data_IF_878758335124
#
_entry.id   IF_878758335124
#
_cell.length_a   1.000
_cell.length_b   1.000
_cell.length_c   1.000
_cell.angle_alpha   90.00
_cell.angle_beta   90.00
_cell.angle_gamma   90.00
#
_symmetry.space_group_name_H-M   'P 1'
#
loop_
_entity.id
_entity.type
_entity.pdbx_description
1 polymer ?
#
# COMPACT_ATOMS: atom_id res chain seq x y z
N UNK A 1 7.89 9.18 23.38
CA UNK A 1 8.17 8.83 24.87
C UNK A 1 7.01 8.51 25.40
N UNK A 2 6.71 7.01 25.25
CA UNK A 2 5.65 6.48 26.14
C UNK A 2 5.54 4.79 25.67
N UNK A 3 7.01 4.07 25.81
CA UNK A 3 6.74 3.18 25.20
C UNK A 3 6.17 2.31 26.57
N UNK A 4 4.94 2.28 26.42
CA UNK A 4 4.17 1.20 27.30
C UNK A 4 4.87 -0.42 27.29
N UNK A 5 5.44 -0.99 27.91
CA UNK A 5 5.68 -2.07 27.80
C UNK A 5 5.54 -3.34 26.43
N UNK A 6 6.63 -2.90 26.13
CA UNK A 6 6.73 -4.07 24.46
C UNK A 6 6.80 -4.91 24.77
N UNK A 7 6.93 -5.89 25.98
CA UNK A 7 7.42 -7.01 25.72
C UNK A 7 6.87 -7.68 27.27
N UNK A 8 5.55 -8.23 27.35
CA UNK A 8 5.06 -8.73 28.69
C UNK A 8 5.84 -9.60 28.57
N UNK A 9 6.19 -10.71 28.39
CA UNK A 9 7.06 -11.80 28.62
C UNK A 9 8.89 -11.89 28.80
N UNK A 10 9.27 -10.81 28.84
CA UNK A 10 10.92 -10.01 28.42
C UNK A 10 11.47 -10.86 30.19
N UNK A 11 10.43 -10.12 31.22
CA UNK A 11 11.02 -9.87 32.45
C UNK A 11 10.86 -11.52 32.92
N UNK A 12 9.56 -12.68 32.39
CA UNK A 12 9.51 -13.61 32.45
C UNK A 12 10.74 -14.64 31.80
N UNK A 13 10.93 -14.31 30.60
CA UNK A 13 11.75 -14.76 30.25
C UNK A 13 13.08 -14.92 31.11
N UNK A 14 13.61 -13.74 31.56
CA UNK A 14 14.63 -13.30 32.49
C UNK A 14 14.69 -13.67 33.59
N UNK A 15 13.74 -14.05 34.37
CA UNK A 15 13.65 -14.39 35.58
C UNK A 15 13.64 -16.04 35.41
N UNK A 16 12.89 -16.56 34.26
CA UNK A 16 13.24 -18.10 34.04
C UNK A 16 14.51 -18.50 33.52
N UNK A 17 15.23 -17.53 32.89
CA UNK A 17 16.64 -17.82 32.41
C UNK A 17 17.34 -18.03 33.50
N UNK A 18 17.37 -17.31 34.74
CA UNK A 18 18.48 -17.29 36.04
C UNK A 18 17.28 -18.26 36.77
N UNK A 19 16.39 -18.74 37.20
CA UNK A 19 15.69 -19.51 38.21
C UNK A 19 15.70 -21.08 37.49
N UNK A 20 15.49 -21.23 36.12
CA UNK A 20 15.47 -22.23 35.57
C UNK A 20 16.39 -22.96 34.65
N UNK A 21 17.60 -22.67 34.54
CA UNK A 21 19.13 -22.54 33.95
C UNK A 21 19.24 -24.15 33.08
N UNK A 22 18.90 -25.26 34.35
CA UNK A 22 19.36 -26.64 33.63
C UNK A 22 18.47 -26.58 32.27
N UNK A 23 17.05 -26.08 32.69
CA UNK A 23 15.94 -26.38 31.41
C UNK A 23 16.19 -25.36 30.40
N UNK A 24 16.55 -24.01 30.31
CA UNK A 24 17.25 -23.49 29.86
C UNK A 24 18.47 -23.60 28.53
N UNK A 25 19.68 -24.21 29.42
CA UNK A 25 20.39 -24.76 28.74
C UNK A 25 19.92 -25.78 27.88
N UNK A 26 19.49 -26.74 28.04
CA UNK A 26 19.29 -27.96 27.44
C UNK A 26 18.01 -27.58 26.44
N UNK A 27 17.05 -26.53 26.14
CA UNK A 27 16.55 -25.91 25.05
C UNK A 27 17.28 -25.58 23.78
N UNK A 28 18.32 -24.82 24.58
CA UNK A 28 19.55 -24.03 23.50
C UNK A 28 20.25 -24.84 22.94
N UNK A 29 20.53 -25.71 23.89
CA UNK A 29 21.30 -26.88 23.39
C UNK A 29 21.67 -27.50 22.53
N UNK A 30 20.35 -28.12 22.31
CA UNK A 30 19.36 -28.69 21.54
C UNK A 30 19.48 -28.07 20.33
N UNK A 31 19.17 -26.45 19.89
CA UNK A 31 19.42 -25.85 18.52
C UNK A 31 20.91 -25.93 18.30
N UNK A 32 21.43 -25.28 19.24
CA UNK A 32 23.56 -25.10 18.73
C UNK A 32 24.13 -26.45 19.13
N UNK A 33 23.44 -27.82 19.01
CA UNK A 33 24.37 -28.60 18.26
C UNK A 33 24.10 -28.95 17.20
N UNK A 34 23.27 -28.57 16.66
CA UNK A 34 23.18 -28.75 15.08
C UNK A 34 24.28 -27.46 14.30
N UNK A 35 24.78 -28.36 13.18
CA UNK A 35 25.81 -27.26 12.56
C UNK A 35 25.53 -25.67 11.76
N UNK A 36 23.97 -25.38 11.69
CA UNK A 36 23.18 -24.82 11.06
C UNK A 36 23.40 -23.63 12.00
N UNK A 37 24.23 -22.64 11.53
CA UNK A 37 23.89 -21.56 12.30
C UNK A 37 22.34 -20.27 12.38
N UNK A 38 21.59 -20.63 11.19
CA UNK A 38 20.65 -20.02 10.85
C UNK A 38 19.12 -21.28 11.11
N UNK A 39 18.21 -21.39 11.79
CA UNK A 39 16.92 -21.65 12.01
C UNK A 39 16.12 -21.28 11.40
N UNK A 40 15.27 -21.32 10.62
CA UNK A 40 14.09 -21.06 10.69
C UNK A 40 12.68 -21.48 11.64
N UNK A 41 11.99 -20.61 11.34
CA UNK A 41 10.46 -20.78 12.60
C UNK A 41 10.37 -22.12 12.34
N UNK A 42 10.25 -23.30 11.29
CA UNK A 42 9.92 -25.07 11.40
C UNK A 42 10.96 -25.25 12.46
N UNK A 43 12.01 -24.69 11.73
CA UNK A 43 13.37 -25.46 12.78
C UNK A 43 13.18 -25.12 14.08
N UNK A 44 12.97 -23.88 14.25
CA UNK A 44 12.74 -23.84 16.09
C UNK A 44 11.42 -24.62 16.50
N UNK A 45 10.50 -24.96 15.58
CA UNK A 45 8.87 -25.37 16.43
C UNK A 45 8.85 -26.93 16.05
N UNK A 46 10.05 -27.33 15.09
CA UNK A 46 9.65 -28.81 14.96
C UNK A 46 11.01 -29.61 15.71
N UNK A 47 12.65 -28.89 16.14
CA UNK A 47 13.16 -29.03 16.79
C UNK A 47 12.98 -28.85 18.57
N UNK A 48 11.70 -27.96 18.96
CA UNK A 48 11.04 -27.76 20.15
C UNK A 48 10.20 -28.95 20.38
N UNK A 49 9.58 -29.58 19.08
CA UNK A 49 8.86 -30.76 19.66
C UNK A 49 9.18 -31.92 19.74
N UNK A 50 10.12 -31.99 19.51
CA UNK A 50 11.21 -33.47 19.40
C UNK A 50 11.35 -32.83 20.74
N UNK A 51 12.48 -32.27 20.91
CA UNK A 51 13.12 -32.25 22.64
C UNK A 51 11.91 -32.71 24.01
N UNK A 52 10.59 -32.14 23.49
CA UNK A 52 9.48 -32.05 24.44
C UNK A 52 8.92 -33.41 24.50
N UNK A 53 9.37 -34.12 23.39
CA UNK A 53 8.81 -35.78 23.11
C UNK A 53 10.09 -36.61 24.11
N UNK A 54 10.80 -36.36 24.33
CA UNK A 54 12.23 -36.77 24.32
C UNK A 54 11.74 -36.81 26.37
N UNK A 55 12.20 -37.91 26.81
CA UNK A 55 12.35 -38.15 28.58
C UNK A 55 12.36 -36.89 29.23
N UNK A 56 11.36 -36.47 30.07
CA UNK A 56 11.27 -35.69 31.05
C UNK A 56 11.39 -34.21 29.91
N UNK A 57 11.16 -34.08 28.73
CA UNK A 57 10.47 -32.68 27.18
C UNK A 57 9.32 -32.22 28.08
N UNK A 58 8.46 -33.14 28.23
CA UNK A 58 7.09 -32.68 28.48
C UNK A 58 6.90 -30.94 29.40
N UNK A 59 7.87 -30.85 30.63
CA UNK A 59 7.57 -29.86 31.65
C UNK A 59 8.23 -27.90 30.70
N UNK A 60 8.69 -28.66 29.60
CA UNK A 60 9.43 -27.20 28.88
C UNK A 60 7.76 -26.71 27.93
N UNK A 61 7.49 -27.01 27.37
CA UNK A 61 6.34 -26.61 26.83
C UNK A 61 5.36 -25.86 27.31
N UNK A 62 5.36 -25.40 28.81
CA UNK A 62 4.73 -24.26 29.59
C UNK A 62 5.57 -23.68 29.92
N UNK A 63 6.73 -23.17 29.39
CA UNK A 63 7.75 -22.17 29.90
C UNK A 63 7.87 -20.60 29.50
N UNK A 64 8.14 -19.64 30.19
CA UNK A 64 8.45 -18.70 29.20
C UNK A 64 9.21 -18.71 27.72
N UNK A 65 10.43 -19.63 28.27
CA UNK A 65 11.40 -20.06 26.77
C UNK A 65 10.47 -20.65 25.62
N UNK A 66 9.40 -21.18 25.91
CA UNK A 66 8.31 -21.84 24.82
C UNK A 66 7.43 -21.38 23.86
N UNK A 67 7.13 -20.03 24.87
CA UNK A 67 6.37 -19.14 24.37
C UNK A 67 7.12 -18.32 23.68
N UNK A 68 8.31 -18.05 23.92
CA UNK A 68 9.35 -17.47 23.08
C UNK A 68 9.68 -17.82 21.78
N UNK A 69 9.95 -19.02 21.70
CA UNK A 69 10.15 -20.05 20.52
C UNK A 69 9.08 -20.13 19.29
N UNK A 70 7.60 -19.90 20.02
CA UNK A 70 6.54 -20.41 19.57
C UNK A 70 6.50 -18.93 18.64
N UNK A 71 6.58 -17.61 18.94
CA UNK A 71 6.37 -16.48 18.15
C UNK A 71 7.56 -16.14 17.73
N UNK A 72 9.03 -16.70 17.95
CA UNK A 72 9.76 -16.82 17.19
C UNK A 72 9.59 -17.23 15.18
N UNK A 73 10.16 -15.89 14.37
CA UNK A 73 10.42 -16.33 12.99
C UNK A 73 11.72 -16.78 12.62
N UNK A 74 13.00 -16.68 13.11
CA UNK A 74 13.67 -17.00 13.10
C UNK A 74 15.09 -16.65 14.24
N UNK A 75 15.86 -17.60 14.16
CA UNK A 75 17.13 -17.69 15.42
C UNK A 75 18.09 -17.92 14.16
N UNK A 76 19.27 -17.17 14.91
CA UNK A 76 20.76 -17.32 14.36
C UNK A 76 21.40 -17.37 15.72
N UNK A 77 22.62 -18.22 15.05
CA UNK A 77 23.49 -18.70 17.05
C UNK A 77 25.06 -18.50 16.00
N UNK A 78 26.06 -18.18 17.21
CA UNK A 78 27.47 -18.53 17.35
C UNK A 78 27.41 -19.67 18.81
N UNK A 79 28.93 -19.63 19.03
CA UNK A 79 29.50 -19.90 20.04
C UNK A 79 29.36 -19.85 21.11
N UNK A 80 28.77 -18.59 21.40
CA UNK A 80 28.43 -17.21 22.37
C UNK A 80 27.12 -17.31 23.00
N UNK A 81 26.21 -16.78 21.68
CA UNK A 81 25.01 -15.61 21.09
C UNK A 81 24.15 -16.65 20.65
N UNK A 82 22.81 -16.75 21.00
CA UNK A 82 21.67 -17.03 20.46
C UNK A 82 21.32 -15.72 20.20
N UNK A 83 20.32 -15.61 19.15
CA UNK A 83 19.91 -14.72 18.89
C UNK A 83 18.42 -14.51 17.98
N UNK A 84 16.96 -14.16 18.48
CA UNK A 84 15.89 -14.50 18.17
C UNK A 84 15.29 -13.12 17.46
N UNK A 85 14.33 -13.68 16.15
CA UNK A 85 13.86 -12.63 15.53
C UNK A 85 12.47 -13.13 15.74
N UNK A 86 11.68 -11.79 16.78
CA UNK A 86 10.20 -12.35 17.43
C UNK A 86 9.39 -11.21 16.64
N UNK A 87 8.10 -12.35 16.54
CA UNK A 87 6.44 -11.76 15.76
C UNK A 87 5.69 -11.87 16.88
N UNK A 88 5.28 -11.19 17.97
CA UNK A 88 4.51 -10.90 18.93
C UNK A 88 3.20 -10.54 18.52
N UNK A 89 3.14 -9.77 17.04
CA UNK A 89 1.66 -9.71 16.64
C UNK A 89 1.79 -9.03 14.72
N UNK A 90 0.71 -9.45 14.03
CA UNK A 90 1.29 -8.62 12.77
C UNK A 90 1.35 -7.01 12.79
N UNK A 91 2.71 -7.01 11.86
CA UNK A 91 3.39 -5.87 11.70
C UNK A 91 4.29 -5.54 13.28
N UNK A 92 4.51 -6.71 14.39
CA UNK A 92 5.88 -6.06 15.51
C UNK A 92 6.58 -6.57 15.35
N UNK A 93 7.48 -6.40 15.70
CA UNK A 93 9.34 -7.15 15.65
C UNK A 93 9.80 -6.92 16.64
N UNK A 94 10.51 -7.68 17.26
CA UNK A 94 11.56 -7.38 18.66
C UNK A 94 12.57 -8.43 18.37
N UNK A 95 13.58 -7.79 18.38
CA UNK A 95 14.95 -8.77 18.63
C UNK A 95 15.59 -9.03 20.00
N UNK A 96 15.81 -10.46 20.37
CA UNK A 96 16.94 -10.51 21.38
C UNK A 96 17.77 -11.19 21.31
N UNK A 97 19.02 -11.54 22.16
CA UNK A 97 20.01 -12.05 22.33
C UNK A 97 20.29 -12.58 23.27
N UNK A 98 20.74 -13.80 23.41
CA UNK A 98 20.75 -14.45 25.21
C UNK A 98 22.15 -15.59 24.62
N UNK A 99 23.32 -15.03 25.97
CA UNK A 99 24.25 -15.06 26.19
C UNK A 99 24.22 -17.01 26.43
N UNK A 100 24.74 -17.97 25.84
CA UNK A 100 24.87 -19.44 26.03
C UNK A 100 25.13 -19.72 27.31
N UNK A 101 26.51 -18.90 27.57
CA UNK A 101 26.87 -20.09 29.16
C UNK A 101 25.97 -19.16 30.13
N UNK A 102 26.27 -17.84 30.11
CA UNK A 102 25.64 -16.77 31.74
C UNK A 102 23.95 -17.21 31.28
N UNK A 103 23.63 -16.91 30.27
CA UNK A 103 22.29 -17.15 29.75
C UNK A 103 20.96 -15.67 30.16
N UNK A 104 22.31 -14.43 30.14
CA UNK A 104 21.60 -13.34 29.97
C UNK A 104 20.97 -12.93 28.67
N UNK A 105 19.58 -12.56 28.56
CA UNK A 105 18.99 -12.10 27.72
C UNK A 105 18.56 -10.89 27.82
N UNK A 106 18.99 -10.36 26.32
CA UNK A 106 18.95 -8.43 26.35
C UNK A 106 18.10 -8.30 24.44
N UNK A 107 17.39 -7.08 24.68
CA UNK A 107 16.82 -6.74 23.52
C UNK A 107 17.93 -5.76 22.85
N UNK A 108 17.55 -6.14 21.71
CA UNK A 108 18.30 -5.81 20.81
C UNK A 108 17.92 -4.92 19.46
N UNK A 109 18.45 -3.99 19.23
CA UNK A 109 17.70 -3.04 17.93
C UNK A 109 17.89 -3.75 16.68
N UNK A 110 16.87 -3.64 15.43
CA UNK A 110 17.16 -4.81 14.27
C UNK A 110 18.32 -4.96 13.87
N UNK A 111 19.25 -3.23 13.38
CA UNK A 111 20.76 -3.60 12.65
C UNK A 111 21.84 -4.27 13.60
N UNK A 112 21.51 -4.12 14.96
CA UNK A 112 22.42 -5.12 15.87
C UNK A 112 21.71 -7.18 15.80
N UNK A 113 21.28 -7.14 15.33
CA UNK A 113 20.46 -8.49 15.01
C UNK A 113 20.78 -8.99 13.31
N UNK A 114 20.48 -7.65 12.65
CA UNK A 114 21.42 -7.83 11.68
C UNK A 114 22.86 -8.37 11.20
N UNK A 115 23.13 -6.97 11.84
CA UNK A 115 25.22 -7.03 11.74
C UNK A 115 25.71 -8.56 12.29
N UNK A 116 24.60 -9.04 13.18
CA UNK A 116 25.22 -10.12 14.25
C UNK A 116 24.91 -11.14 12.83
N UNK A 117 23.78 -11.54 11.86
CA UNK A 117 23.88 -12.24 10.75
C UNK A 117 25.12 -12.27 9.75
N UNK A 118 25.03 -11.01 9.61
CA UNK A 118 26.19 -10.74 8.01
C UNK A 118 27.52 -11.44 8.81
N UNK A 119 28.43 -11.55 10.61
CA UNK A 119 28.93 -12.00 10.93
C UNK A 119 29.43 -13.57 10.73
N UNK A 120 27.75 -13.91 10.30
CA UNK A 120 27.84 -15.54 10.92
C UNK A 120 28.16 -16.29 9.09
N UNK A 121 27.90 -15.23 8.20
CA UNK A 121 28.59 -15.34 6.81
C UNK A 121 29.82 -15.18 6.04
N UNK A 122 30.23 -13.97 6.86
CA UNK A 122 31.24 -13.28 6.12
C UNK A 122 32.68 -13.59 6.85
N UNK A 123 33.53 -13.91 5.84
CA UNK A 123 35.17 -14.14 6.35
C UNK A 123 35.62 -13.28 6.95
N UNK A 124 35.34 -12.02 7.16
CA UNK A 124 35.68 -10.82 7.35
C UNK A 124 35.42 -9.64 8.11
N UNK A 125 36.26 -8.91 9.00
CA UNK A 125 35.22 -7.87 10.01
C UNK A 125 34.66 -6.76 8.78
N UNK A 126 33.45 -6.62 9.30
CA UNK A 126 32.39 -5.71 8.31
C UNK A 126 32.73 -4.83 8.06
N UNK A 127 32.73 -3.93 6.81
CA UNK A 127 33.82 -2.74 6.73
C UNK A 127 33.17 -2.09 7.62
N UNK A 128 33.67 -0.68 8.19
CA UNK A 128 33.87 0.23 9.28
C UNK A 128 32.18 1.10 8.58
N UNK A 129 32.09 1.20 7.22
CA UNK A 129 31.02 1.99 7.06
C UNK A 129 29.95 1.49 6.27
N UNK A 130 29.20 0.20 7.14
CA UNK A 130 28.62 -0.25 6.07
C UNK A 130 27.00 0.64 5.36
N UNK A 131 26.84 0.46 4.25
CA UNK A 131 25.58 1.25 3.88
C UNK A 131 24.25 0.58 4.75
N UNK A 132 23.44 1.31 5.67
CA UNK A 132 22.40 1.18 5.89
C UNK A 132 21.48 1.79 5.64
N UNK A 133 20.38 1.37 5.24
CA UNK A 133 19.04 1.81 4.17
C UNK A 133 17.69 2.30 5.26
N UNK A 134 17.79 3.36 5.59
CA UNK A 134 16.82 3.80 6.35
C UNK A 134 15.44 4.78 6.19
N UNK A 135 14.57 3.73 5.65
CA UNK A 135 13.35 4.68 5.03
C UNK A 135 12.37 5.42 6.45
N UNK A 136 12.86 5.16 7.63
CA UNK A 136 11.83 5.97 8.90
C UNK A 136 11.64 7.02 8.27
N UNK A 137 13.13 7.60 8.42
CA UNK A 137 12.80 9.37 8.98
C UNK A 137 12.36 9.93 7.93
N UNK A 138 12.10 8.93 6.55
CA UNK A 138 11.70 10.08 5.46
C UNK A 138 10.00 9.87 5.50
N UNK A 139 9.36 8.91 6.38
CA UNK A 139 8.02 8.69 6.83
C UNK A 139 7.35 9.45 7.59
N UNK A 140 8.35 10.01 8.32
CA UNK A 140 7.69 10.61 9.43
C UNK A 140 6.51 11.99 9.41
N UNK A 141 6.27 12.51 8.10
CA UNK A 141 4.97 13.16 8.02
C UNK A 141 3.75 12.50 7.61
N UNK A 142 4.22 11.05 7.32
CA UNK A 142 3.28 10.43 7.33
C UNK A 142 2.47 9.75 8.63
N UNK A 143 1.00 10.17 9.04
CA UNK A 143 0.49 9.27 10.01
C UNK A 143 -0.11 7.96 9.43
N UNK A 144 0.91 7.10 10.25
CA UNK A 144 0.85 5.76 10.25
C UNK A 144 -0.32 4.63 11.38
N UNK A 145 -1.45 4.07 10.71
CA UNK A 145 -2.22 3.54 11.09
C UNK A 145 -1.36 2.31 12.28
N UNK A 146 -1.96 2.61 13.21
CA UNK A 146 -1.63 1.71 14.77
C UNK A 146 -1.57 -0.16 14.84
N UNK A 147 -2.95 0.13 14.05
CA UNK A 147 -4.06 -1.32 13.70
C UNK A 147 -3.60 -2.41 13.08
N UNK A 148 -3.30 -3.15 13.72
CA UNK A 148 -3.28 -4.03 12.14
C UNK A 148 -4.29 -4.42 11.34
N UNK A 149 -5.82 -4.14 11.61
CA UNK A 149 -6.53 -4.70 11.24
C UNK A 149 -7.16 -3.48 10.39
N UNK A 150 -6.11 -2.40 10.26
CA UNK A 150 -6.20 -1.17 8.75
C UNK A 150 -4.81 -1.67 7.80
N UNK A 151 -3.77 -2.81 8.21
CA UNK A 151 -3.47 -2.70 7.00
C UNK A 151 -4.13 -3.36 5.73
N UNK A 152 -4.08 -2.27 4.58
CA UNK A 152 -4.29 -2.77 3.20
C UNK A 152 -5.56 -1.67 3.02
N UNK A 153 -5.54 -0.96 4.17
CA UNK A 153 -7.05 0.26 4.42
C UNK A 153 -6.40 1.95 4.12
N UNK A 154 -5.13 1.87 3.38
CA UNK A 154 -4.82 3.19 3.07
C UNK A 154 -5.60 4.43 2.61
N UNK A 155 -6.62 4.06 1.78
CA UNK A 155 -7.00 5.18 1.07
C UNK A 155 -8.36 5.92 2.22
N UNK A 156 -8.74 4.63 2.61
CA UNK A 156 -9.77 4.72 4.16
C UNK A 156 -9.36 5.80 5.18
N UNK A 157 -8.13 5.53 5.25
CA UNK A 157 -7.26 6.41 6.30
C UNK A 157 -6.58 7.89 5.86
N UNK A 158 -6.28 7.63 4.83
CA UNK A 158 -6.22 8.78 3.95
C UNK A 158 -7.17 9.81 3.46
N UNK A 159 -8.47 9.38 3.41
CA UNK A 159 -9.14 10.43 3.11
C UNK A 159 -10.12 10.76 4.80
N UNK A 160 -10.07 10.28 5.50
CA UNK A 160 -10.42 10.96 6.86
C UNK A 160 -9.33 11.93 7.63
N UNK A 161 -8.07 11.49 7.05
CA UNK A 161 -7.22 13.05 6.92
C UNK A 161 -7.21 14.05 6.48
N UNK A 162 -7.54 13.77 5.02
CA UNK A 162 -7.51 14.95 4.12
C UNK A 162 -9.23 15.44 4.18
N UNK A 163 -9.82 14.75 4.74
CA UNK A 163 -11.68 15.63 5.14
C UNK A 163 -11.46 16.49 6.54
N UNK A 164 -10.53 15.76 7.32
CA UNK A 164 -10.14 16.84 8.77
C UNK A 164 -9.54 18.10 8.56
N UNK A 165 -7.83 17.75 7.88
CA UNK A 165 -7.81 18.93 7.26
C UNK A 165 -8.31 20.05 6.35
N UNK A 166 -8.89 19.43 6.04
CA UNK A 166 -9.77 20.50 4.74
C UNK A 166 -10.96 21.54 6.12
N UNK A 167 -10.86 20.79 7.20
CA UNK A 167 -11.58 21.35 8.20
C UNK A 167 -10.93 22.62 8.67
N UNK A 168 -9.47 21.73 9.53
CA UNK A 168 -8.85 22.59 10.43
C UNK A 168 -8.17 23.79 10.18
N UNK A 169 -7.62 23.92 8.65
CA UNK A 169 -6.68 24.67 7.81
C UNK A 169 -7.11 26.57 7.43
N UNK A 170 -8.47 26.47 8.77
CA UNK A 170 -8.61 28.09 8.00
C UNK A 170 -9.24 28.21 6.39
N UNK A 171 -9.65 27.57 5.74
CA UNK A 171 -10.14 27.78 4.79
C UNK A 171 -8.82 27.79 3.86
N UNK A 172 -7.46 27.51 3.71
CA UNK A 172 -6.64 27.13 3.24
C UNK A 172 -6.66 25.41 2.44
N UNK A 173 -7.23 24.54 3.03
CA UNK A 173 -7.72 23.44 2.55
C UNK A 173 -9.02 23.44 1.33
N UNK A 174 -9.57 24.49 1.24
CA UNK A 174 -10.74 24.59 0.61
C UNK A 174 -10.25 25.59 -0.64
N UNK A 175 -9.32 26.33 -0.40
CA UNK A 175 -8.68 26.87 -1.55
C UNK A 175 -8.00 25.68 -2.21
N UNK A 176 -6.95 24.75 -1.77
CA UNK A 176 -6.51 24.17 -2.72
C UNK A 176 -7.47 22.87 -3.64
N UNK A 177 -8.78 22.52 -2.88
CA UNK A 177 -9.56 22.13 -3.44
C UNK A 177 -10.21 23.10 -5.07
N UNK A 178 -9.88 24.19 -5.14
CA UNK A 178 -10.67 25.43 -6.12
C UNK A 178 -9.79 25.33 -6.98
N UNK A 179 -8.17 25.77 -6.28
CA UNK A 179 -6.87 25.51 -7.18
C UNK A 179 -6.94 23.95 -8.28
N UNK A 180 -6.68 22.84 -7.43
CA UNK A 180 -7.04 21.46 -8.14
C UNK A 180 -8.22 21.42 -9.32
N UNK A 181 -9.15 21.98 -9.04
CA UNK A 181 -10.60 21.86 -10.13
C UNK A 181 -10.09 23.10 -11.08
N UNK A 182 -9.36 24.03 -10.83
CA UNK A 182 -8.77 25.17 -12.13
C UNK A 182 -8.07 24.95 -13.13
N UNK A 183 -6.83 24.17 -12.19
CA UNK A 183 -5.57 23.75 -13.05
C UNK A 183 -6.07 22.31 -13.67
N UNK A 184 -7.11 21.49 -13.75
CA UNK A 184 -7.58 20.38 -14.32
C UNK A 184 -7.98 20.63 -16.12
N UNK A 185 -7.19 19.91 -17.09
CA UNK A 185 -7.06 19.71 -18.04
C UNK A 185 -6.80 19.09 -19.10
N UNK A 186 -7.41 18.42 -19.89
CA UNK A 186 -6.68 17.66 -20.84
C UNK A 186 -6.81 17.66 -22.09
N UNK A 187 -5.73 17.36 -22.72
CA UNK A 187 -5.32 18.01 -24.42
C UNK A 187 -5.45 19.14 -24.68
N UNK A 188 -5.34 20.34 -23.44
CA UNK A 188 -5.23 21.91 -23.67
C UNK A 188 -6.77 22.04 -23.33
N UNK A 189 -7.94 21.34 -23.28
CA UNK A 189 -9.20 21.86 -23.03
C UNK A 189 -9.38 21.71 -21.48
N UNK A 190 -9.71 23.11 -20.36
CA UNK A 190 -10.05 22.65 -19.12
C UNK A 190 -11.09 21.84 -18.76
N UNK A 191 -11.37 21.55 -17.85
CA UNK A 191 -12.29 20.56 -17.22
C UNK A 191 -12.46 20.93 -16.07
N UNK A 192 -13.92 20.75 -15.44
CA UNK A 192 -14.16 21.20 -13.94
C UNK A 192 -14.31 22.91 -13.75
N UNK A 193 -13.47 23.06 -13.78
CA UNK A 193 -13.60 24.92 -13.68
C UNK A 193 -12.65 25.72 -14.10
N UNK A 194 -13.21 27.21 -14.59
CA UNK A 194 -12.69 28.22 -15.86
C UNK A 194 -11.84 28.73 -14.60
N UNK A 195 -10.70 29.80 -15.41
CA UNK A 195 -10.20 30.87 -14.65
C UNK A 195 -11.20 32.15 -14.14
N UNK A 196 -12.37 31.84 -13.97
CA UNK A 196 -13.63 32.99 -14.02
C UNK A 196 -13.84 33.02 -12.13
N UNK A 197 -13.06 31.99 -11.85
CA UNK A 197 -13.40 31.62 -9.84
C UNK A 197 -12.06 31.90 -9.40
N UNK A 198 -12.04 32.71 -8.82
CA UNK A 198 -10.58 32.92 -8.02
C UNK A 198 -10.51 33.05 -6.37
N UNK A 199 -11.73 32.86 -5.89
CA UNK A 199 -12.16 32.39 -4.18
C UNK A 199 -13.37 31.14 -4.44
N UNK A 200 -13.28 30.88 -2.63
CA UNK A 200 -13.91 29.66 -2.53
C UNK A 200 -15.21 30.30 -2.14
N UNK A 201 -15.25 31.61 -2.12
CA UNK A 201 -16.74 32.47 -2.10
C UNK A 201 -17.23 32.58 -3.19
N UNK A 202 -16.66 32.66 -4.36
CA UNK A 202 -17.07 32.82 -5.73
C UNK A 202 -17.49 31.40 -6.28
N UNK A 203 -16.99 30.23 -5.99
CA UNK A 203 -16.99 29.01 -6.55
C UNK A 203 -18.26 28.51 -5.50
N UNK A 204 -18.87 29.09 -4.28
CA UNK A 204 -20.01 28.93 -3.71
C UNK A 204 -21.29 29.45 -4.29
N UNK A 205 -20.92 30.95 -4.47
CA UNK A 205 -21.88 31.51 -4.97
C UNK A 205 -22.38 30.65 -6.51
N UNK A 206 -21.13 30.36 -7.42
CA UNK A 206 -21.79 30.06 -8.50
C UNK A 206 -22.18 28.64 -8.79
N UNK A 207 -21.85 27.73 -7.48
CA UNK A 207 -22.53 25.90 -7.50
C UNK A 207 -24.10 26.38 -7.15
N UNK A 208 -24.22 27.50 -6.15
CA UNK A 208 -25.46 27.54 -5.85
C UNK A 208 -26.54 28.19 -6.88
N UNK A 209 -25.96 28.85 -8.11
CA UNK A 209 -26.75 29.28 -8.69
C UNK A 209 -26.94 28.23 -10.06
N UNK A 210 -25.54 27.37 -10.20
CA UNK A 210 -25.59 26.34 -10.80
C UNK A 210 -26.82 25.38 -10.56
N UNK A 211 -26.76 25.31 -8.76
CA UNK A 211 -28.05 23.81 -8.57
C UNK A 211 -29.84 25.04 -9.03
N UNK A 212 -29.91 26.42 -8.32
CA UNK A 212 -30.75 27.10 -9.16
C UNK A 212 -31.76 26.48 -10.69
N UNK A 213 -30.44 26.52 -11.52
CA UNK A 213 -30.92 26.91 -13.00
C UNK A 213 -31.19 24.86 -12.73
N UNK A 214 -30.36 24.25 -12.84
CA UNK A 214 -30.35 22.46 -12.69
C UNK A 214 -32.10 22.00 -12.10
N UNK A 215 -32.05 22.77 -10.90
CA UNK A 215 -33.57 22.58 -10.41
C UNK A 215 -34.77 22.74 -11.20
N UNK A 216 -34.54 24.13 -12.36
CA UNK A 216 -35.54 24.10 -13.23
C UNK A 216 -35.71 23.02 -14.94
N UNK A 217 -34.63 22.64 -14.41
CA UNK A 217 -34.46 21.30 -16.17
C UNK A 217 -34.46 19.81 -16.26
N UNK A 218 -35.14 19.68 -17.51
CA UNK A 218 -35.61 18.37 -17.63
C UNK A 218 -34.26 17.83 -17.21
N UNK A 219 -34.35 16.59 -17.05
CA UNK A 219 -33.35 15.47 -15.88
C UNK A 219 -32.33 14.74 -17.17
N UNK A 220 -32.87 14.39 -18.19
CA UNK A 220 -32.25 13.63 -19.42
C UNK A 220 -31.30 15.16 -20.24
N UNK A 221 -31.27 16.76 -19.98
CA UNK A 221 -30.18 17.08 -20.71
C UNK A 221 -29.12 16.79 -20.65
N UNK A 222 -28.49 16.64 -21.59
CA UNK A 222 -27.13 16.33 -22.29
C UNK A 222 -25.99 17.36 -21.37
N UNK A 223 -24.61 17.11 -21.26
CA UNK A 223 -23.49 17.89 -20.73
C UNK A 223 -23.94 19.11 -21.72
N UNK A 224 -23.76 19.05 -23.11
CA UNK A 224 -23.32 19.79 -24.68
C UNK A 224 -24.75 20.96 -24.15
N UNK A 225 -25.73 20.97 -24.07
CA UNK A 225 -27.04 21.91 -23.80
C UNK A 225 -26.89 22.55 -22.80
N UNK A 226 -26.69 22.66 -21.54
CA UNK A 226 -26.49 22.63 -19.85
C UNK A 226 -25.18 23.85 -20.32
N UNK A 227 -24.08 23.54 -20.82
CA UNK A 227 -22.95 24.33 -21.17
C UNK A 227 -22.74 25.75 -21.60
N UNK A 228 -24.04 26.34 -22.33
CA UNK A 228 -24.07 27.88 -23.09
C UNK A 228 -24.69 28.32 -21.26
N UNK A 229 -25.15 27.49 -20.72
CA UNK A 229 -25.29 28.14 -19.36
C UNK A 229 -24.57 28.04 -18.30
N UNK A 230 -23.85 27.13 -18.14
CA UNK A 230 -22.91 26.70 -16.78
C UNK A 230 -21.29 27.25 -17.10
N UNK A 231 -20.86 27.40 -18.82
CA UNK A 231 -19.54 28.12 -18.94
C UNK A 231 -19.52 30.07 -18.33
N UNK A 232 -20.62 30.48 -18.54
CA UNK A 232 -20.34 32.12 -17.71
C UNK A 232 -20.38 31.94 -16.41
N UNK A 233 -20.94 30.71 -15.52
CA UNK A 233 -20.46 30.47 -14.26
C UNK A 233 -18.98 30.16 -13.54
N UNK A 234 -18.76 30.19 -14.92
CA UNK A 234 -17.44 29.20 -14.99
C UNK A 234 -17.04 27.57 -14.58
N UNK A 235 -18.06 27.21 -15.12
CA UNK A 235 -18.13 25.63 -14.72
C UNK A 235 -17.77 24.99 -16.55
N UNK A 236 -16.96 24.20 -16.76
CA UNK A 236 -15.98 23.26 -18.03
C UNK A 236 -16.91 21.71 -17.76
N UNK A 237 -16.71 21.00 -18.50
CA UNK A 237 -17.34 19.49 -19.06
C UNK A 237 -16.37 18.94 -17.63
N UNK A 238 -17.23 17.45 -16.97
CA UNK A 238 -16.37 17.12 -16.53
C UNK A 238 -17.52 16.27 -14.93
N UNK A 239 -18.24 17.43 -14.79
CA UNK A 239 -19.24 17.32 -13.47
C UNK A 239 -20.25 16.02 -13.95
N UNK A 240 -20.75 15.97 -15.35
CA UNK A 240 -21.59 14.92 -15.45
C UNK A 240 -22.22 14.88 -16.35
N UNK A 241 -22.58 13.50 -17.04
CA UNK A 241 -22.88 13.31 -18.76
C UNK A 241 -24.78 14.06 -18.61
N UNK A 242 -25.38 14.23 -17.77
CA UNK A 242 -26.85 14.48 -17.62
C UNK A 242 -26.77 16.04 -16.34
N UNK A 243 -28.04 16.00 -16.45
CA UNK A 243 -28.63 17.62 -15.75
C UNK A 243 -28.23 16.98 -14.06
N UNK A 244 -29.07 16.19 -13.39
CA UNK A 244 -29.20 15.13 -12.62
C UNK A 244 -27.33 14.66 -12.09
N UNK A 245 -26.49 14.15 -12.90
CA UNK A 245 -25.62 13.88 -12.30
C UNK A 245 -24.36 15.26 -11.91
N UNK A 246 -24.63 16.06 -12.89
CA UNK A 246 -24.03 17.30 -12.93
C UNK A 246 -24.22 17.98 -11.66
N UNK A 247 -25.84 18.38 -11.13
CA UNK A 247 -25.95 18.64 -9.72
C UNK A 247 -25.56 17.75 -8.93
N UNK A 248 -25.83 16.40 -8.90
CA UNK A 248 -25.09 15.62 -7.26
C UNK A 248 -24.15 16.25 -7.15
N UNK A 249 -22.83 16.27 -8.32
CA UNK A 249 -21.41 16.27 -7.86
C UNK A 249 -21.08 17.69 -7.71
N UNK A 250 -21.95 18.64 -8.34
CA UNK A 250 -22.17 20.25 -7.63
C UNK A 250 -22.53 20.08 -6.64
N UNK A 251 -23.41 19.18 -5.83
CA UNK A 251 -23.86 19.40 -4.48
C UNK A 251 -23.18 18.87 -3.47
N UNK A 252 -22.47 17.66 -3.90
CA UNK A 252 -21.50 16.79 -3.24
C UNK A 252 -20.56 17.98 -3.24
N UNK A 253 -19.90 18.78 -3.77
CA UNK A 253 -19.06 19.79 -3.52
C UNK A 253 -19.58 20.78 -2.70
N UNK A 254 -20.76 21.42 -2.59
CA UNK A 254 -21.32 22.41 -1.91
C UNK A 254 -21.21 21.72 -0.21
N UNK A 255 -21.58 20.58 -0.10
CA UNK A 255 -21.48 20.02 0.84
C UNK A 255 -19.98 19.68 1.66
N UNK A 256 -18.93 19.25 1.02
CA UNK A 256 -17.56 19.23 1.39
C UNK A 256 -17.02 20.65 1.56
N UNK A 257 -17.53 21.78 0.99
CA UNK A 257 -17.03 23.22 1.09
C UNK A 257 -17.90 23.74 2.44
N UNK A 258 -18.95 23.21 3.04
CA UNK A 258 -19.65 23.27 4.32
C UNK A 258 -19.32 22.43 4.94
N UNK A 259 -19.50 21.47 5.29
CA UNK A 259 -18.94 20.18 5.98
C UNK A 259 -18.53 19.10 5.42
N UNK A 260 -17.04 18.90 5.49
CA UNK A 260 -16.01 17.67 4.78
C UNK A 260 -16.56 16.36 5.65
N UNK A 261 -16.57 15.28 4.91
CA UNK A 261 -16.63 13.96 5.71
C UNK A 261 -15.67 13.37 4.09
N UNK A 262 -15.26 12.45 5.17
CA UNK A 262 -14.47 10.85 4.53
C UNK A 262 -15.62 10.67 3.12
N UNK A 263 -16.38 9.76 3.05
CA UNK A 263 -17.33 9.34 2.56
C UNK A 263 -17.54 10.10 1.28
N UNK A 264 -17.96 11.63 1.42
CA UNK A 264 -18.31 12.25 0.88
C UNK A 264 -16.96 13.08 -0.16
N UNK A 265 -15.82 13.37 0.26
CA UNK A 265 -14.55 13.64 0.25
C UNK A 265 -13.92 11.87 -1.01
N UNK A 266 -14.25 11.21 -0.82
CA UNK A 266 -13.68 9.69 -1.60
C UNK A 266 -14.92 10.09 -3.09
N UNK A 267 -16.35 10.14 -2.74
CA UNK A 267 -16.77 10.31 -3.84
C UNK A 267 -16.88 11.08 -4.91
N UNK A 268 -16.47 12.24 -4.42
CA UNK A 268 -16.32 13.30 -5.13
C UNK A 268 -15.01 13.46 -5.86
N UNK A 269 -13.91 13.14 -4.98
CA UNK A 269 -12.63 12.68 -5.82
C UNK A 269 -12.80 11.33 -7.08
N UNK A 270 -13.53 10.37 -6.73
CA UNK A 270 -13.76 9.32 -7.69
C UNK A 270 -14.86 9.31 -8.90
N UNK A 271 -15.33 11.09 -8.49
CA UNK A 271 -16.23 11.51 -10.06
C UNK A 271 -14.97 12.14 -10.78
N UNK A 272 -13.93 12.48 -10.14
CA UNK A 272 -13.46 14.00 -11.03
C UNK A 272 -12.84 13.27 -11.95
N UNK A 273 -12.68 13.54 -13.70
CA UNK A 273 -12.06 12.93 -14.78
C UNK A 273 -10.70 13.02 -14.62
N UNK A 274 -10.11 12.30 -13.93
CA UNK A 274 -8.63 12.12 -13.93
C UNK A 274 -7.60 11.38 -14.82
N UNK A 275 -8.36 9.97 -15.30
CA UNK A 275 -7.80 8.94 -16.19
C UNK A 275 -8.08 8.51 -17.12
N UNK A 276 -7.17 9.08 -18.20
CA UNK A 276 -7.47 9.26 -19.85
C UNK A 276 -6.48 8.53 -20.21
N UNK A 277 -5.06 8.35 -20.17
CA UNK A 277 -4.32 7.54 -20.30
C UNK A 277 -3.61 6.77 -19.26
N UNK A 278 -3.37 5.59 -19.64
CA UNK A 278 -2.87 4.57 -18.44
C UNK A 278 -1.61 3.79 -19.19
N UNK A 279 -0.53 3.72 -18.66
CA UNK A 279 0.72 3.11 -18.72
C UNK A 279 0.78 1.51 -17.55
N UNK A 280 0.99 0.57 -18.58
CA UNK A 280 1.14 -0.76 -17.24
C UNK A 280 2.52 -1.12 -17.44
N UNK A 281 3.84 -1.17 -16.67
CA UNK A 281 4.73 -1.81 -17.11
C UNK A 281 5.39 -3.27 -16.70
N UNK A 282 5.23 -3.97 -17.84
CA UNK A 282 5.74 -5.73 -17.59
C UNK A 282 7.11 -5.50 -18.53
N UNK A 283 8.23 -5.18 -18.23
CA UNK A 283 9.23 -5.28 -18.59
C UNK A 283 9.86 -6.74 -19.00
N UNK A 284 9.91 -7.96 -17.99
CA UNK A 284 10.67 -9.14 -18.16
C UNK A 284 9.07 -10.56 -18.77
N UNK A 285 9.49 -11.27 -19.00
CA UNK A 285 9.38 -12.35 -19.75
C UNK A 285 8.67 -12.47 -21.47
N UNK A 286 8.37 -13.29 -21.80
CA UNK A 286 7.86 -12.88 -22.94
C UNK A 286 6.29 -12.97 -22.88
N UNK A 287 6.17 -11.48 -23.24
CA UNK A 287 4.84 -11.18 -23.06
C UNK A 287 4.11 -10.84 -24.85
N UNK A 288 2.68 -11.53 -24.48
CA UNK A 288 2.60 -11.59 -25.75
C UNK A 288 0.22 -12.37 -25.85
N UNK A 289 0.29 -12.70 -26.50
CA UNK A 289 -1.33 -13.23 -26.44
C UNK A 289 -1.95 -14.50 -26.95
N UNK A 290 -0.44 -14.68 -27.64
CA UNK A 290 -0.42 -16.56 -28.35
C UNK A 290 0.98 -17.10 -27.66
N UNK A 291 1.03 -18.42 -27.55
CA UNK A 291 2.42 -19.15 -27.69
C UNK A 291 3.50 -18.57 -26.85
N UNK A 292 3.34 -18.07 -25.67
CA UNK A 292 3.89 -17.15 -24.87
C UNK A 292 3.94 -18.01 -23.17
N UNK A 293 2.67 -18.78 -23.18
CA UNK A 293 2.63 -19.23 -21.49
C UNK A 293 3.54 -20.48 -21.60
N UNK A 294 4.51 -20.69 -20.38
CA UNK A 294 5.13 -21.50 -20.27
C UNK A 294 6.57 -21.29 -20.43
N UNK A 295 6.67 -20.54 -21.33
CA UNK A 295 8.00 -19.84 -21.57
C UNK A 295 8.58 -19.24 -20.14
N UNK A 296 9.93 -19.26 -20.21
CA UNK A 296 10.58 -18.47 -18.81
C UNK A 296 10.44 -17.12 -18.24
N UNK A 297 9.94 -17.46 -17.64
CA UNK A 297 9.83 -15.80 -16.67
C UNK A 297 7.59 -15.19 -17.38
N UNK A 298 7.93 -16.15 -18.08
CA UNK A 298 6.20 -16.10 -18.34
C UNK A 298 4.93 -17.24 -17.54
N UNK A 299 4.17 -16.22 -16.82
CA UNK A 299 3.12 -16.99 -16.45
C UNK A 299 1.88 -16.10 -15.66
N UNK A 300 1.12 -16.46 -14.76
CA UNK A 300 -0.23 -15.36 -14.57
C UNK A 300 0.19 -14.00 -14.88
N UNK A 301 1.19 -13.37 -14.38
CA UNK A 301 1.26 -12.00 -14.62
C UNK A 301 0.81 -11.65 -15.64
N UNK A 302 1.22 -12.13 -17.12
CA UNK A 302 0.69 -12.13 -18.51
C UNK A 302 -1.03 -12.10 -18.20
N UNK A 303 -1.85 -12.87 -17.92
CA UNK A 303 -2.80 -13.28 -18.02
C UNK A 303 -3.69 -12.10 -17.00
N UNK A 304 -2.81 -11.80 -16.18
CA UNK A 304 -3.33 -11.00 -14.95
C UNK A 304 -3.61 -9.46 -15.90
N UNK A 305 -2.60 -9.33 -16.42
CA UNK A 305 -2.52 -8.02 -17.28
C UNK A 305 -3.49 -8.00 -18.27
N UNK A 306 -3.79 -8.86 -18.73
CA UNK A 306 -4.24 -8.85 -19.82
C UNK A 306 -5.59 -8.61 -19.55
N UNK A 307 -5.94 -9.46 -18.45
CA UNK A 307 -7.65 -9.44 -18.03
C UNK A 307 -7.77 -7.71 -17.29
N UNK A 308 -6.85 -7.48 -16.36
CA UNK A 308 -6.91 -6.16 -15.96
C UNK A 308 -6.99 -4.89 -17.25
N UNK A 309 -6.79 -4.77 -18.59
CA UNK A 309 -7.10 -4.02 -19.09
C UNK A 309 -8.32 -4.02 -19.80
N UNK A 310 -8.84 -5.06 -19.95
CA UNK A 310 -9.98 -5.23 -20.36
C UNK A 310 -10.76 -4.84 -19.21
N UNK A 311 -10.56 -5.07 -18.09
CA UNK A 311 -11.78 -4.50 -17.37
C UNK A 311 -11.35 -2.57 -17.22
N UNK A 312 -10.05 -2.73 -16.85
CA UNK A 312 -9.61 -1.09 -16.83
C UNK A 312 -10.25 -0.41 -18.03
N UNK A 313 -10.39 -1.02 -19.42
CA UNK A 313 -10.79 -0.05 -20.16
C UNK A 313 -12.13 0.63 -20.30
N UNK A 314 -13.23 -0.80 -20.07
CA UNK A 314 -14.51 -0.60 -19.58
C UNK A 314 -14.92 0.26 -18.45
N UNK A 315 -14.38 0.58 -17.33
CA UNK A 315 -14.41 1.18 -16.28
C UNK A 315 -13.86 3.06 -16.60
N UNK A 316 -12.91 2.89 -17.65
CA UNK A 316 -11.76 4.24 -18.42
C UNK A 316 -13.68 4.84 -18.66
N UNK A 317 -13.88 3.83 -19.89
CA UNK A 317 -15.18 4.55 -20.62
C UNK A 317 -16.78 4.48 -20.38
N UNK A 318 -17.09 3.72 -18.54
CA UNK A 318 -17.99 4.22 -18.18
C UNK A 318 -17.88 5.39 -17.34
N UNK A 319 -16.43 5.78 -16.77
CA UNK A 319 -16.47 6.95 -15.98
C UNK A 319 -16.56 8.22 -17.05
N UNK A 320 -15.88 8.40 -18.33
CA UNK A 320 -15.82 8.80 -19.28
C UNK A 320 -17.17 9.70 -19.51
N UNK A 321 -17.41 8.35 -19.70
CA UNK A 321 -19.32 8.65 -20.34
C UNK A 321 -19.85 9.39 -18.77
N UNK A 322 -20.19 8.56 -17.62
CA UNK A 322 -20.63 9.36 -16.61
C UNK A 322 -20.35 10.60 -16.37
N UNK A 323 -19.44 11.01 -16.45
CA UNK A 323 -18.47 12.99 -16.35
C UNK A 323 -19.04 13.53 -17.63
N UNK A 324 -19.65 13.04 -18.72
CA UNK A 324 -20.38 13.91 -20.05
C UNK A 324 -19.24 13.73 -20.84
N UNK A 325 -17.51 12.99 -21.25
CA UNK A 325 -16.52 13.34 -21.58
C UNK A 325 -16.70 11.99 -22.86
N UNK A 326 -17.72 11.88 -23.83
CA UNK A 326 -18.18 10.56 -24.57
C UNK A 326 -17.20 10.91 -25.94
N UNK A 327 -16.34 11.83 -26.02
CA UNK A 327 -15.50 12.17 -27.26
C UNK A 327 -13.99 11.78 -26.81
N UNK A 328 -13.72 11.79 -25.64
CA UNK A 328 -12.35 10.91 -25.01
C UNK A 328 -12.30 9.76 -25.25
N UNK A 329 -11.51 9.02 -25.78
CA UNK A 329 -10.90 7.84 -25.95
C UNK A 329 -9.99 7.76 -24.86
N UNK A 330 -10.18 7.17 -23.94
CA UNK A 330 -8.88 6.52 -22.60
C UNK A 330 -7.86 5.58 -23.80
N UNK A 331 -6.92 5.99 -23.31
CA UNK A 331 -5.81 5.15 -23.61
C UNK A 331 -4.92 4.24 -22.70
N UNK A 332 -4.54 2.90 -22.87
CA UNK A 332 -3.93 1.80 -22.62
C UNK A 332 -2.42 1.29 -22.65
N UNK A 333 -1.72 1.58 -22.38
CA UNK A 333 -0.07 1.16 -22.94
C UNK A 333 0.47 0.14 -21.98
N UNK A 334 0.47 -1.40 -22.30
CA UNK A 334 1.29 -2.15 -21.85
C UNK A 334 2.77 -1.74 -22.26
N UNK A 335 3.74 -1.90 -21.53
CA UNK A 335 5.35 -1.57 -21.72
C UNK A 335 6.00 -2.90 -21.64
N UNK A 336 6.37 -3.44 -22.09
CA UNK A 336 7.16 -4.44 -21.87
C UNK A 336 8.79 -4.36 -22.88
N UNK A 337 9.45 -5.32 -23.13
CA UNK A 337 10.38 -5.63 -23.80
C UNK A 337 9.96 -6.06 -24.71
N UNK A 338 10.64 -5.28 -26.27
CA UNK A 338 10.80 -6.37 -27.53
C UNK A 338 12.17 -7.01 -27.61
N UNK A 339 11.36 -8.23 -28.04
CA UNK A 339 12.54 -9.54 -28.42
C UNK A 339 12.66 -10.19 -29.55
N UNK A 340 14.07 -9.18 -30.71
CA UNK A 340 13.84 -9.59 -31.81
C UNK A 340 13.73 -11.29 -32.03
N UNK A 341 14.33 -11.88 -31.71
CA UNK A 341 14.08 -13.58 -31.52
C UNK A 341 12.69 -14.20 -30.82
N UNK A 342 11.71 -13.39 -31.43
CA UNK A 342 10.54 -13.93 -31.26
C UNK A 342 9.92 -15.70 -31.42
N UNK A 343 10.86 -16.16 -32.20
CA UNK A 343 10.15 -17.48 -32.35
C UNK A 343 9.05 -17.24 -32.70
N UNK A 344 8.07 -18.36 -32.46
CA UNK A 344 6.79 -18.38 -32.55
C UNK A 344 5.54 -17.52 -32.53
N UNK A 345 5.70 -16.33 -31.59
CA UNK A 345 5.58 -15.70 -30.22
C UNK A 345 5.41 -13.69 -31.11
N UNK A 346 4.32 -13.00 -31.04
CA UNK A 346 4.67 -11.71 -31.24
C UNK A 346 5.81 -10.88 -30.43
N UNK A 347 6.67 -11.01 -29.91
CA UNK A 347 7.27 -10.33 -29.09
C UNK A 347 8.18 -9.52 -29.29
N UNK A 348 8.36 -9.92 -30.99
CA UNK A 348 8.94 -9.06 -31.99
C UNK A 348 8.25 -7.91 -32.37
N UNK A 349 7.43 -7.49 -32.20
CA UNK A 349 6.10 -6.55 -32.53
C UNK A 349 6.16 -5.34 -31.89
N UNK A 350 6.67 -4.55 -32.52
CA UNK A 350 6.45 -3.24 -31.67
C UNK A 350 4.90 -2.17 -31.13
N UNK A 351 3.86 -3.39 -31.57
CA UNK A 351 2.76 -2.26 -31.00
C UNK A 351 1.68 -4.53 -31.50
N UNK A 352 0.95 -4.13 -30.37
CA UNK A 352 -0.17 -5.48 -30.58
C UNK A 352 -0.96 -4.98 -29.84
N UNK A 353 -2.15 -4.95 -30.62
CA UNK A 353 -3.71 -4.53 -29.96
C UNK A 353 -4.09 -5.51 -29.08
N UNK A 354 -4.31 -5.39 -28.15
CA UNK A 354 -4.99 -6.55 -27.14
C UNK A 354 -6.34 -6.78 -27.29
N UNK A 355 -6.72 -8.03 -27.37
CA UNK A 355 -8.11 -9.05 -27.89
C UNK A 355 -8.92 -8.35 -27.07
N UNK A 356 -10.02 -7.98 -27.40
CA UNK A 356 -11.48 -7.70 -26.13
C UNK A 356 -11.28 -6.42 -26.14
N UNK A 357 -10.34 -5.62 -26.44
CA UNK A 357 -10.21 -4.09 -26.00
C UNK A 357 -10.34 -3.32 -27.43
N UNK A 358 -10.66 -1.89 -27.43
CA UNK A 358 -11.06 -1.31 -28.48
C UNK A 358 -9.92 -0.18 -28.45
N UNK A 359 -9.10 0.20 -27.44
CA UNK A 359 -8.12 1.47 -27.36
C UNK A 359 -6.99 0.95 -26.36
#
# INVERSE_FOLDING_TARGET
MNQANIFPHFEALAAYLDEERASAHRVLHHFTASDRHFLLRSDLLDGFKELCSDDGGEILQHTPLARVLQISQEAAFDSQWFYLALRPSIGRWLYLRIHLETLEAKEVVVSQFLRFKERLVGENEAPEWMLEVDLEPFSREFLKPHEARSIGRGVEFLNRRLSSRLFEEQGKGQQRILDFLSMHAYCGQPLMLNGLLSSVSELRRALRSADRLLANTQSKQSWKELAHDLRPLGFEPGWGCNAVRVRDTMQLLLDILEAPSPDALETFLGRIPMIFSLAILSPHGWFGQANVMGRPDTGGQVVYILDQVRALEKEMKQRLHEQGLDEVKPNIIVLTRLIPEAEDTTCNQRIEPIAGTEH
#
